data_IF_595041370652
#
_entry.id   IF_595041370652
#
_cell.length_a   1.000
_cell.length_b   1.000
_cell.length_c   1.000
_cell.angle_alpha   90.00
_cell.angle_beta   90.00
_cell.angle_gamma   90.00
#
_symmetry.space_group_name_H-M   'P 1'
#
loop_
_entity.id
_entity.type
_entity.pdbx_description
1 polymer ?
#
# COMPACT_ATOMS: atom_id res chain seq x y z
N UNK A 1 -17.77 -0.34 -5.02
CA UNK A 1 -16.47 -0.16 -6.14
C UNK A 1 -15.96 -1.44 -6.52
N UNK A 2 -15.71 -2.33 -5.71
CA UNK A 2 -14.75 -3.62 -5.91
C UNK A 2 -15.34 -4.49 -6.66
N UNK A 3 -17.15 -4.18 -7.03
CA UNK A 3 -17.53 -5.54 -7.93
C UNK A 3 -16.73 -4.58 -9.66
N UNK A 4 -16.32 -3.41 -9.45
CA UNK A 4 -15.69 -3.12 -10.98
C UNK A 4 -14.60 -3.84 -10.79
N UNK A 5 -14.32 -4.65 -11.88
CA UNK A 5 -12.92 -5.51 -12.24
C UNK A 5 -11.47 -4.65 -12.32
N UNK A 6 -11.69 -3.24 -12.86
CA UNK A 6 -10.35 -2.33 -13.19
C UNK A 6 -10.02 -1.81 -11.97
N UNK A 7 -11.27 -1.21 -11.47
CA UNK A 7 -10.46 -0.65 -9.64
C UNK A 7 -10.79 -1.88 -8.73
N UNK A 8 -10.78 -3.23 -8.91
CA UNK A 8 -10.56 -4.06 -8.19
C UNK A 8 -8.74 -4.42 -8.32
N UNK A 9 -8.46 -4.58 -9.48
CA UNK A 9 -7.10 -5.06 -10.05
C UNK A 9 -6.33 -3.32 -9.49
N UNK A 10 -6.74 -2.26 -9.64
CA UNK A 10 -6.03 -1.01 -9.10
C UNK A 10 -5.76 -1.24 -7.80
N UNK A 11 -6.60 -1.19 -7.37
CA UNK A 11 -7.00 -1.19 -5.62
C UNK A 11 -6.93 -3.00 -4.97
N UNK A 12 -6.23 -4.05 -5.07
CA UNK A 12 -6.25 -5.07 -5.42
C UNK A 12 -6.48 -5.41 -3.32
N UNK A 13 -5.71 -4.28 -2.72
CA UNK A 13 -5.36 -4.72 -1.44
C UNK A 13 -6.35 -4.09 -0.64
N UNK A 14 -7.50 -3.02 -1.27
CA UNK A 14 -8.71 -2.48 -0.68
C UNK A 14 -9.77 -3.40 -0.94
N UNK A 15 -10.06 -4.33 -1.72
CA UNK A 15 -11.06 -5.15 -2.27
C UNK A 15 -10.12 -6.35 -1.91
N UNK A 16 -9.50 -6.81 -0.92
CA UNK A 16 -8.85 -8.09 -0.70
C UNK A 16 -8.50 -9.43 -1.20
N UNK A 17 -8.44 -8.59 -2.35
CA UNK A 17 -7.71 -9.65 -3.73
C UNK A 17 -6.22 -10.45 -3.63
N UNK A 18 -5.62 -9.43 -2.77
CA UNK A 18 -4.00 -9.02 -2.55
C UNK A 18 -3.77 -9.10 -0.75
N UNK A 19 -4.47 -9.67 0.10
CA UNK A 19 -4.42 -9.19 1.12
C UNK A 19 -2.57 -9.33 2.09
N UNK A 20 -2.55 -7.90 2.45
CA UNK A 20 -1.26 -7.43 2.97
C UNK A 20 -1.20 -8.86 4.21
N UNK A 21 0.47 -9.32 4.08
CA UNK A 21 0.76 -9.81 4.78
C UNK A 21 1.94 -9.28 5.50
N UNK A 22 1.75 -10.20 7.23
CA UNK A 22 2.40 -9.43 7.78
C UNK A 22 2.83 -10.73 9.42
N UNK A 23 4.14 -10.15 9.77
CA UNK A 23 4.55 -11.23 10.97
C UNK A 23 3.35 -11.53 12.36
N UNK A 24 2.72 -11.90 12.84
CA UNK A 24 2.35 -12.16 13.70
C UNK A 24 2.49 -12.96 14.99
N UNK A 25 3.15 -12.07 16.03
CA UNK A 25 3.50 -13.43 16.89
C UNK A 25 2.89 -12.36 18.26
N UNK A 26 2.72 -12.99 19.28
CA UNK A 26 2.73 -13.28 20.82
C UNK A 26 3.39 -12.29 21.26
N UNK A 27 3.54 -11.55 22.31
CA UNK A 27 4.72 -11.07 22.93
C UNK A 27 5.66 -11.64 23.29
N UNK A 28 6.88 -11.35 23.02
CA UNK A 28 8.17 -12.08 22.99
C UNK A 28 9.35 -11.60 23.72
N UNK A 29 9.95 -11.58 24.12
CA UNK A 29 12.26 -11.09 23.97
C UNK A 29 12.33 -11.21 23.11
N UNK A 30 12.35 -12.12 22.07
CA UNK A 30 13.03 -12.35 21.02
C UNK A 30 12.20 -12.30 19.55
N UNK A 31 12.29 -11.06 19.51
CA UNK A 31 10.52 -10.52 17.89
C UNK A 31 11.77 -11.38 16.72
N UNK A 32 13.11 -11.72 16.60
CA UNK A 32 13.92 -11.68 15.59
C UNK A 32 13.39 -13.80 15.44
N UNK A 33 13.17 -14.46 16.29
CA UNK A 33 12.32 -15.71 16.50
C UNK A 33 10.71 -15.99 15.60
N UNK A 34 10.19 -14.54 15.34
CA UNK A 34 8.96 -14.36 15.07
C UNK A 34 9.12 -14.36 13.27
N UNK A 35 8.44 -16.27 13.18
CA UNK A 35 8.09 -16.94 11.64
C UNK A 35 6.76 -16.78 11.69
N UNK A 36 6.36 -16.53 12.67
CA UNK A 36 4.64 -16.62 12.56
C UNK A 36 4.20 -15.71 11.07
N UNK A 37 2.86 -15.66 10.26
CA UNK A 37 2.70 -15.17 9.29
C UNK A 37 1.25 -14.61 9.32
N UNK A 38 0.56 -13.73 9.05
CA UNK A 38 -0.79 -13.50 8.61
C UNK A 38 -1.45 -12.52 7.90
N UNK A 39 -2.21 -12.66 7.47
CA UNK A 39 -3.36 -12.17 6.24
C UNK A 39 -3.92 -11.17 6.93
N UNK A 40 -3.62 -9.78 6.58
CA UNK A 40 -4.45 -8.72 7.41
C UNK A 40 -5.89 -7.81 6.26
N UNK A 41 -6.60 -7.73 7.36
CA UNK A 41 -7.89 -7.74 6.41
C UNK A 41 -8.01 -5.94 5.77
N UNK A 42 -8.48 -5.81 4.75
CA UNK A 42 -8.18 -4.47 3.68
C UNK A 42 -8.03 -3.17 4.25
N UNK A 43 -8.14 -2.99 5.66
CA UNK A 43 -8.35 -1.44 6.02
C UNK A 43 -7.07 -1.86 7.65
N UNK A 44 -6.51 -2.44 7.31
CA UNK A 44 -5.20 -3.36 8.53
C UNK A 44 -4.07 -3.04 8.10
N UNK A 45 -2.75 -2.81 8.74
CA UNK A 45 -1.63 -2.83 7.98
C UNK A 45 -0.56 -3.47 9.18
N UNK A 46 0.61 -3.80 8.44
CA UNK A 46 1.21 -4.25 10.00
C UNK A 46 1.86 -3.60 11.05
N UNK A 47 1.78 -3.61 12.48
CA UNK A 47 2.19 -3.60 13.36
C UNK A 47 3.48 -4.17 14.09
N UNK A 48 4.56 -3.33 14.54
CA UNK A 48 5.80 -3.79 15.07
C UNK A 48 5.77 -2.83 16.64
N UNK A 49 5.65 -3.16 17.67
CA UNK A 49 5.78 -2.35 19.16
C UNK A 49 6.14 -3.03 19.94
N UNK A 50 6.60 -2.06 21.29
CA UNK A 50 7.90 -2.72 22.26
C UNK A 50 6.16 -2.35 23.42
N UNK A 51 6.24 -3.15 24.51
CA UNK A 51 5.58 -3.03 25.75
C UNK A 51 6.35 -3.17 26.57
N UNK A 52 6.55 -3.27 27.76
CA UNK A 52 6.82 -3.44 29.24
C UNK A 52 6.54 -4.87 29.86
N UNK A 53 7.32 -5.69 29.77
CA UNK A 53 6.82 -6.51 31.17
C UNK A 53 6.38 -6.30 32.50
N UNK A 54 6.10 -6.96 33.65
CA UNK A 54 5.78 -6.66 34.94
C UNK A 54 7.16 -6.06 35.25
N UNK A 55 8.19 -6.83 34.73
CA UNK A 55 9.50 -6.75 35.40
C UNK A 55 10.35 -5.21 34.80
N UNK A 56 9.50 -4.49 33.89
CA UNK A 56 10.05 -3.50 33.29
C UNK A 56 11.04 -3.78 31.66
N UNK A 57 10.97 -5.28 31.73
CA UNK A 57 11.74 -5.79 30.38
C UNK A 57 11.07 -5.39 29.05
N UNK A 58 11.54 -5.09 27.93
CA UNK A 58 11.04 -4.97 26.67
C UNK A 58 10.87 -6.25 26.06
N UNK A 59 8.82 -6.10 26.09
CA UNK A 59 8.19 -7.21 25.38
C UNK A 59 7.89 -6.28 24.06
N UNK A 60 8.07 -7.69 22.78
CA UNK A 60 8.13 -6.94 21.53
C UNK A 60 6.54 -8.06 21.06
N UNK A 61 5.76 -7.02 20.37
CA UNK A 61 4.73 -7.43 19.89
C UNK A 61 4.51 -7.24 18.11
N UNK A 62 3.80 -8.21 17.35
CA UNK A 62 3.80 -7.84 16.09
C UNK A 62 2.62 -8.31 15.22
N UNK A 63 1.84 -7.46 14.59
CA UNK A 63 0.12 -8.19 14.23
C UNK A 63 0.55 -7.36 13.27
N UNK A 64 -1.11 -7.52 12.34
CA UNK A 64 -2.25 -6.35 12.20
C UNK A 64 -2.84 -5.89 13.07
N UNK A 65 -2.83 -4.28 12.09
CA UNK A 65 -3.82 -2.98 13.21
C UNK A 65 -4.13 -2.46 12.09
N UNK A 66 -5.47 -1.84 12.70
CA UNK A 66 -6.55 -0.99 11.35
C UNK A 66 -5.85 0.01 11.46
N UNK A 67 -5.54 0.56 10.23
CA UNK A 67 -4.59 2.22 9.61
C UNK A 67 -4.84 3.26 11.00
N UNK A 68 -6.78 3.08 11.45
CA UNK A 68 -7.07 4.30 12.25
C UNK A 68 -6.25 4.52 13.24
N UNK A 69 -5.74 3.34 14.07
CA UNK A 69 -5.36 2.77 15.60
C UNK A 69 -4.12 3.44 15.31
N UNK A 70 -3.79 2.56 14.35
CA UNK A 70 -1.98 2.80 13.61
C UNK A 70 -1.74 4.66 14.17
N UNK A 71 -2.31 5.40 13.25
CA UNK A 71 -2.14 6.84 13.78
C UNK A 71 -2.64 7.16 14.64
N UNK A 72 -3.75 6.90 15.53
CA UNK A 72 -3.86 7.58 16.45
C UNK A 72 -2.69 7.40 17.87
N UNK A 73 -2.15 6.15 17.36
CA UNK A 73 -0.80 5.70 18.63
C UNK A 73 0.42 6.13 17.99
N UNK A 74 0.43 6.10 16.83
CA UNK A 74 2.15 6.38 15.71
C UNK A 74 2.29 8.16 15.51
N UNK A 75 1.20 8.54 14.85
CA UNK A 75 1.29 9.70 13.89
C UNK A 75 1.41 9.57 12.44
N UNK A 76 1.34 8.23 12.15
CA UNK A 76 1.87 8.48 10.33
C UNK A 76 1.99 6.37 10.24
N UNK A 77 2.67 6.15 8.93
CA UNK A 77 2.55 4.88 8.57
C UNK A 77 4.21 5.04 8.00
N UNK A 78 4.79 3.72 7.86
CA UNK A 78 6.47 3.64 7.26
C UNK A 78 6.86 4.30 7.64
N UNK A 79 7.35 4.99 8.65
CA UNK A 79 8.39 6.23 9.88
C UNK A 79 9.06 5.16 10.39
N UNK A 80 9.35 3.85 10.28
CA UNK A 80 10.54 2.98 11.09
C UNK A 80 10.24 3.08 12.92
N UNK A 81 10.09 2.18 13.08
CA UNK A 81 10.37 1.40 14.88
C UNK A 81 10.63 2.56 15.62
N UNK A 82 11.39 3.25 15.65
CA UNK A 82 12.09 4.91 16.27
C UNK A 82 10.65 5.46 16.87
N UNK A 83 9.47 5.37 16.63
CA UNK A 83 8.65 6.33 16.80
C UNK A 83 7.50 5.96 18.43
N UNK A 84 7.85 6.78 19.25
CA UNK A 84 7.54 7.37 20.43
C UNK A 84 5.89 7.65 20.33
N UNK A 85 5.07 6.19 20.90
CA UNK A 85 3.75 6.65 20.84
C UNK A 85 3.02 8.65 21.54
N UNK A 86 2.39 8.43 20.58
CA UNK A 86 1.60 10.14 20.84
C UNK A 86 0.49 9.90 21.87
N UNK A 87 0.30 8.94 22.05
CA UNK A 87 -0.74 8.42 23.36
C UNK A 87 -0.46 8.83 24.58
N UNK A 88 0.54 8.58 24.75
CA UNK A 88 1.38 8.48 26.27
C UNK A 88 2.39 9.65 25.94
N UNK A 89 1.91 11.21 26.24
CA UNK A 89 2.95 12.34 26.57
C UNK A 89 3.44 12.56 28.26
N UNK A 90 3.13 11.39 28.60
CA UNK A 90 2.81 11.73 30.26
C UNK A 90 3.70 10.80 30.66
N UNK A 91 4.86 10.38 30.16
CA UNK A 91 5.95 9.45 31.34
C UNK A 91 7.40 8.97 30.59
N UNK A 92 8.28 8.72 31.10
CA UNK A 92 9.27 8.86 30.36
C UNK A 92 9.66 6.95 29.92
N UNK A 93 7.87 6.56 29.73
CA UNK A 93 8.34 4.88 29.39
C UNK A 93 7.97 4.72 27.89
N UNK A 94 8.01 5.44 26.92
CA UNK A 94 7.81 5.86 25.47
C UNK A 94 7.62 4.18 25.07
N UNK A 95 7.11 3.74 24.56
CA UNK A 95 6.76 2.44 23.92
C UNK A 95 7.26 2.75 22.32
N UNK A 96 8.55 2.29 21.88
CA UNK A 96 8.59 2.43 20.45
C UNK A 96 7.77 1.46 19.86
N UNK A 97 7.27 2.17 18.50
CA UNK A 97 6.65 1.07 17.63
C UNK A 97 7.21 1.89 16.38
N UNK A 98 6.13 1.36 15.53
CA UNK A 98 5.68 1.49 14.41
C UNK A 98 4.90 0.69 13.24
N UNK A 99 3.78 1.06 12.17
CA UNK A 99 3.12 0.32 11.61
C UNK A 99 3.76 0.90 9.85
N UNK A 100 3.34 -0.34 8.99
CA UNK A 100 4.18 -0.06 7.71
C UNK A 100 2.67 -0.84 6.67
N UNK A 101 3.07 -0.36 5.65
CA UNK A 101 2.12 -1.03 4.66
C UNK A 101 2.56 -2.12 3.52
N UNK A 102 3.77 -2.49 3.69
CA UNK A 102 4.34 -3.55 2.71
C UNK A 102 4.42 -5.16 3.30
N UNK A 103 4.57 -6.14 2.34
CA UNK A 103 4.39 -7.22 3.13
C UNK A 103 5.68 -7.58 3.53
N UNK A 104 5.51 -8.15 4.80
CA UNK A 104 6.56 -8.50 6.09
C UNK A 104 7.22 -7.51 6.41
N UNK A 105 6.84 -5.90 6.28
CA UNK A 105 7.75 -4.88 7.00
C UNK A 105 7.88 -4.67 8.22
N UNK A 106 6.78 -5.36 9.29
CA UNK A 106 6.97 -5.26 10.36
C UNK A 106 8.28 -6.58 10.95
N UNK A 107 8.68 -6.47 9.93
CA UNK A 107 10.34 -7.92 10.75
C UNK A 107 11.35 -7.27 11.27
N UNK A 108 10.92 -7.39 12.75
CA UNK A 108 12.17 -6.96 13.90
C UNK A 108 13.87 -7.49 13.17
N UNK A 109 14.66 -6.81 12.23
CA UNK A 109 15.91 -6.54 12.64
C UNK A 109 16.76 -5.94 12.98
N UNK A 110 17.38 -5.89 13.88
CA UNK A 110 18.20 -4.55 14.76
C UNK A 110 19.09 -4.57 13.92
N UNK A 111 19.45 -5.00 12.56
CA UNK A 111 20.32 -4.45 11.94
C UNK A 111 19.75 -3.29 10.48
N UNK A 112 18.57 -3.86 10.57
CA UNK A 112 17.84 -2.98 9.22
C UNK A 112 17.43 -2.11 9.34
N UNK A 113 18.28 -0.43 9.34
CA UNK A 113 17.72 0.89 9.14
C UNK A 113 16.60 0.09 7.96
N UNK A 114 15.86 0.73 7.69
CA UNK A 114 15.15 1.27 6.66
C UNK A 114 15.83 1.67 5.10
N UNK A 115 16.98 1.14 5.18
CA UNK A 115 17.02 2.12 4.09
C UNK A 115 17.26 1.31 2.01
N UNK A 116 16.48 0.02 2.25
CA UNK A 116 15.73 -0.42 0.88
C UNK A 116 14.34 -0.68 0.36
N UNK A 117 14.25 0.50 -0.63
CA UNK A 117 12.77 0.18 -1.69
C UNK A 117 12.71 -1.36 -1.82
N UNK A 118 11.77 -1.18 -1.73
CA UNK A 118 10.87 -2.70 -1.54
C UNK A 118 10.97 -3.90 -2.98
N UNK A 119 11.62 -4.32 -2.71
CA UNK A 119 12.28 -6.21 -3.42
C UNK A 119 10.95 -6.45 -4.22
N UNK A 120 11.38 -6.24 -5.82
CA UNK A 120 9.96 -6.95 -6.36
C UNK A 120 9.92 -7.98 -5.89
N UNK A 121 9.02 -8.78 -5.32
CA UNK A 121 8.56 -9.52 -5.19
C UNK A 121 7.38 -10.43 -6.74
N UNK A 122 7.76 -11.21 -6.92
CA UNK A 122 6.90 -11.45 -8.08
C UNK A 122 5.51 -11.32 -7.28
N UNK A 123 4.66 -10.65 -7.80
CA UNK A 123 3.25 -10.95 -7.29
C UNK A 123 2.46 -11.52 -8.29
N UNK A 124 1.53 -12.62 -7.55
CA UNK A 124 0.48 -13.52 -8.32
C UNK A 124 0.14 -12.71 -9.27
N UNK A 125 -0.33 -12.83 -10.35
CA UNK A 125 -0.73 -12.36 -11.42
C UNK A 125 -1.84 -13.22 -11.46
N UNK A 126 -3.41 -12.28 -11.20
CA UNK A 126 -4.33 -12.56 -11.39
C UNK A 126 -4.86 -13.27 -12.82
N UNK A 127 -5.85 -14.07 -13.14
CA UNK A 127 -6.76 -14.07 -14.40
C UNK A 127 -6.43 -12.35 -15.06
N UNK A 128 -5.61 -12.38 -16.13
CA UNK A 128 -5.54 -11.21 -16.74
C UNK A 128 -7.27 -11.27 -17.66
N UNK A 129 -8.15 -10.35 -16.87
CA UNK A 129 -9.50 -10.00 -17.89
C UNK A 129 -8.53 -9.19 -19.10
N UNK A 130 -8.45 -9.50 -20.02
CA UNK A 130 -8.31 -8.78 -21.66
C UNK A 130 -9.35 -7.49 -21.43
N UNK A 131 -8.88 -6.77 -20.54
CA UNK A 131 -9.43 -5.13 -20.89
C UNK A 131 -8.85 -4.80 -22.29
N UNK A 132 -9.52 -5.41 -23.44
CA UNK A 132 -9.88 -5.36 -24.72
C UNK A 132 -9.32 -3.41 -25.18
N UNK A 133 -9.17 -3.54 -26.47
CA UNK A 133 -8.63 -1.90 -26.99
C UNK A 133 -9.90 -0.87 -26.76
N UNK A 134 -10.76 -0.61 -25.94
CA UNK A 134 -11.77 -0.19 -25.35
C UNK A 134 -10.74 1.14 -24.87
N UNK A 135 -11.39 2.55 -25.28
CA UNK A 135 -10.31 3.26 -24.74
C UNK A 135 -11.42 4.54 -23.61
N UNK A 136 -11.38 4.96 -23.07
CA UNK A 136 -12.28 6.00 -21.97
C UNK A 136 -11.39 7.36 -22.88
N UNK A 137 -12.36 8.09 -22.95
CA UNK A 137 -12.27 9.41 -23.70
C UNK A 137 -11.31 10.39 -22.45
N UNK A 138 -11.98 10.03 -20.93
CA UNK A 138 -11.33 11.20 -20.20
C UNK A 138 -10.61 10.72 -19.16
N UNK A 139 -9.57 11.35 -18.37
CA UNK A 139 -9.52 10.60 -17.01
C UNK A 139 -11.02 10.57 -16.36
N UNK A 140 -11.61 9.76 -15.34
CA UNK A 140 -12.27 9.30 -14.25
C UNK A 140 -11.99 10.65 -12.86
N UNK A 141 -11.17 11.01 -12.84
CA UNK A 141 -10.48 11.92 -12.11
C UNK A 141 -9.01 12.56 -12.47
N UNK A 142 -8.77 13.72 -13.11
CA UNK A 142 -7.60 13.66 -13.24
C UNK A 142 -6.66 13.87 -12.57
N UNK A 143 -7.07 14.75 -11.27
CA UNK A 143 -6.11 14.76 -10.08
C UNK A 143 -5.72 13.45 -9.15
N UNK A 144 -5.90 12.85 -9.23
CA UNK A 144 -6.47 11.58 -8.81
C UNK A 144 -5.16 11.15 -9.85
N UNK A 145 -5.51 10.78 -10.53
CA UNK A 145 -4.89 10.04 -11.68
C UNK A 145 -2.60 10.30 -11.84
N UNK A 146 -3.18 11.90 -11.88
CA UNK A 146 -1.79 12.73 -11.85
C UNK A 146 -1.43 12.49 -10.83
N UNK A 147 -1.42 12.42 -9.06
CA UNK A 147 -1.35 11.76 -8.00
C UNK A 147 -0.37 10.28 -7.73
N UNK A 148 -1.75 9.92 -8.47
CA UNK A 148 -1.35 8.28 -8.62
C UNK A 148 0.06 7.88 -9.43
N UNK A 149 0.25 8.43 -10.73
CA UNK A 149 1.09 8.37 -11.57
C UNK A 149 2.49 9.05 -10.72
N UNK A 150 2.68 10.10 -10.13
CA UNK A 150 3.25 10.05 -9.42
C UNK A 150 4.20 9.84 -8.50
N UNK A 151 3.23 9.05 -8.02
CA UNK A 151 3.64 7.99 -6.60
C UNK A 151 4.39 6.82 -7.22
N UNK A 152 3.61 6.14 -8.03
CA UNK A 152 3.94 4.97 -9.53
C UNK A 152 3.89 4.89 -10.88
N UNK A 153 5.04 5.50 -11.64
CA UNK A 153 5.24 5.51 -12.78
C UNK A 153 4.49 4.70 -13.25
N UNK A 154 4.67 3.25 -13.28
CA UNK A 154 4.40 2.17 -13.45
C UNK A 154 2.91 1.61 -13.77
N UNK A 155 2.23 2.53 -12.90
CA UNK A 155 0.65 2.21 -13.18
C UNK A 155 -0.03 2.25 -14.49
N UNK A 156 0.89 3.12 -15.37
CA UNK A 156 0.55 3.35 -16.72
C UNK A 156 0.84 2.56 -17.83
N UNK A 157 1.62 1.13 -17.14
CA UNK A 157 1.72 0.00 -17.86
C UNK A 157 0.47 -1.26 -17.48
N UNK A 158 -0.94 -0.48 -16.50
CA UNK A 158 -1.50 -1.72 -16.58
C UNK A 158 -2.55 -1.09 -16.85
N UNK A 159 -3.50 -2.07 -18.05
CA UNK A 159 -4.37 -2.14 -19.24
C UNK A 159 -5.35 -1.02 -18.91
N UNK A 160 -6.26 -1.66 -17.64
CA UNK A 160 -7.40 -0.96 -16.49
C UNK A 160 -6.74 0.68 -16.71
N UNK A 161 -5.73 0.98 -15.54
CA UNK A 161 -5.54 2.49 -15.46
C UNK A 161 -5.71 2.61 -16.89
N UNK A 162 -4.73 2.76 -17.27
CA UNK A 162 -3.84 3.57 -18.41
C UNK A 162 -5.21 3.55 -19.69
N UNK A 163 -6.09 2.85 -19.74
CA UNK A 163 -6.89 2.82 -20.75
C UNK A 163 -8.49 3.55 -20.13
N UNK A 164 -8.92 2.99 -19.00
CA UNK A 164 -10.69 3.08 -18.23
C UNK A 164 -10.59 3.99 -17.11
N UNK A 165 -9.22 4.23 -16.36
CA UNK A 165 -9.34 5.45 -15.28
C UNK A 165 -8.61 6.80 -15.66
N UNK A 166 -7.40 6.64 -16.60
CA UNK A 166 -6.47 7.65 -16.87
C UNK A 166 -5.84 7.47 -18.12
N UNK A 167 -6.69 7.21 -19.62
CA UNK A 167 -6.34 7.22 -20.31
C UNK A 167 -5.53 8.56 -20.84
N UNK A 168 -5.97 9.86 -20.52
CA UNK A 168 -5.31 11.14 -21.12
C UNK A 168 -3.83 10.95 -19.88
N UNK A 169 -3.98 11.24 -18.82
CA UNK A 169 -2.80 11.08 -17.79
C UNK A 169 -1.66 10.30 -18.09
N UNK A 170 -1.98 9.03 -18.13
CA UNK A 170 -1.46 8.36 -19.40
C UNK A 170 -0.68 8.19 -20.50
N UNK A 171 -1.55 8.87 -21.12
CA UNK A 171 -1.51 8.91 -22.98
C UNK A 171 -1.55 8.41 -23.69
N UNK A 172 -2.45 7.00 -23.25
CA UNK A 172 -2.30 5.33 -23.75
C UNK A 172 -3.70 5.62 -25.12
N UNK A 173 -4.44 6.50 -24.72
CA UNK A 173 -5.80 6.55 -25.46
C UNK A 173 -5.29 7.99 -26.34
N UNK A 174 -4.41 8.23 -27.24
CA UNK A 174 -4.70 9.51 -27.65
C UNK A 174 -6.00 9.75 -28.83
N UNK A 175 -6.61 10.88 -28.34
CA UNK A 175 -7.69 11.17 -29.26
C UNK A 175 -7.38 10.63 -30.57
N UNK A 176 -8.04 9.63 -31.25
CA UNK A 176 -8.11 10.05 -33.05
C UNK A 176 -8.15 11.26 -33.56
N UNK A 177 -7.18 11.99 -34.12
CA UNK A 177 -7.14 12.93 -34.73
C UNK A 177 -8.08 13.10 -35.36
N UNK A 178 -9.57 14.08 -35.04
CA UNK A 178 -10.38 14.55 -36.09
C UNK A 178 -9.59 14.99 -37.31
N UNK A 179 -9.53 14.12 -38.46
CA UNK A 179 -9.54 13.81 -39.55
C UNK A 179 -10.29 15.42 -39.93
N UNK A 180 -10.20 16.27 -40.22
CA UNK A 180 -10.69 17.59 -40.32
C UNK A 180 -10.94 17.31 -42.27
N UNK A 181 -11.09 16.65 -43.28
CA UNK A 181 -11.83 16.36 -44.26
C UNK A 181 -12.07 18.32 -44.79
N UNK A 182 -10.87 18.70 -45.23
CA UNK A 182 -11.22 19.89 -45.83
C UNK A 182 -11.71 20.14 -47.01
N UNK A 183 -13.47 20.12 -47.39
CA UNK A 183 -13.52 20.59 -48.37
C UNK A 183 -12.94 21.36 -49.76
N UNK A 184 -12.27 21.09 -50.43
CA UNK A 184 -11.31 21.54 -51.43
C UNK A 184 -12.78 21.77 -52.44
N UNK A 185 -13.94 22.96 -52.64
CA UNK A 185 -14.08 23.29 -53.67
C UNK A 185 -13.59 23.84 -54.54
N UNK A 186 -12.37 23.57 -55.41
CA UNK A 186 -12.47 24.18 -56.79
C UNK A 186 -13.00 23.11 -58.36
#
# INVERSE_FOLDING_TARGET
MCNDMCIADVCRRTCNICPLQCYSCPQTFYPEECKLTKECNGSEVCVAMQELSLDFLPLYYSDCMTKKECLEIFGGINTGLNKRSTLIQKRDYALNGSCCDHDFCNQHDPQKTPTERPNVQIRPTPPTKDYGNACGLEDKNATACALIKAKDPYMCNKSCFSQFLCPQTCQKCSKSKKVVLVELYI
#
